data_IF_670066950584
#
_entry.id   IF_670066950584
#
_cell.length_a   1.000
_cell.length_b   1.000
_cell.length_c   1.000
_cell.angle_alpha   90.00
_cell.angle_beta   90.00
_cell.angle_gamma   90.00
#
_symmetry.space_group_name_H-M   'P 1'
#
loop_
_entity.id
_entity.type
_entity.pdbx_description
1 polymer ?
#
# COMPACT_ATOMS: atom_id res chain seq x y z
N UNK A 1 -0.40 -25.11 -12.49
CA UNK A 1 0.32 -24.19 -12.08
C UNK A 1 0.75 -24.29 -10.54
N UNK A 2 2.21 -25.15 -10.14
CA UNK A 2 2.67 -25.46 -9.21
C UNK A 2 3.00 -24.27 -8.31
N UNK A 3 3.03 -24.54 -7.05
CA UNK A 3 3.58 -23.51 -6.16
C UNK A 3 2.78 -21.99 -6.07
N UNK A 4 1.07 -22.27 -6.69
CA UNK A 4 -0.02 -21.05 -7.43
C UNK A 4 -0.18 -19.98 -5.68
N UNK A 5 -0.02 -20.10 -4.94
CA UNK A 5 0.21 -19.21 -3.50
C UNK A 5 1.83 -18.14 -3.26
N UNK A 6 2.62 -18.51 -4.32
CA UNK A 6 3.51 -17.96 -4.67
C UNK A 6 3.53 -16.76 -5.28
N UNK A 7 2.59 -16.88 -6.24
CA UNK A 7 2.25 -16.13 -7.80
C UNK A 7 1.39 -15.26 -7.44
N UNK A 8 1.19 -13.70 -7.95
CA UNK A 8 0.58 -12.90 -7.54
C UNK A 8 -1.01 -13.15 -8.01
N UNK A 9 -2.08 -12.69 -7.37
CA UNK A 9 -3.35 -12.97 -7.28
C UNK A 9 -3.68 -12.29 -8.85
N UNK A 10 -3.43 -11.64 -9.26
CA UNK A 10 -3.52 -10.68 -11.01
C UNK A 10 -2.98 -11.65 -11.82
N UNK A 11 -1.66 -12.53 -11.30
CA UNK A 11 -1.03 -13.06 -12.50
C UNK A 11 -2.19 -14.96 -12.71
N UNK A 12 -2.25 -15.46 -11.37
CA UNK A 12 -3.21 -16.18 -11.41
C UNK A 12 -4.46 -16.22 -12.05
N UNK A 13 -5.10 -14.63 -11.62
CA UNK A 13 -6.72 -14.50 -12.45
C UNK A 13 -6.28 -14.58 -14.48
N UNK A 14 -5.25 -14.24 -14.62
CA UNK A 14 -4.91 -14.07 -16.46
C UNK A 14 -4.65 -15.62 -16.46
N UNK A 15 -4.44 -16.68 -15.75
CA UNK A 15 -4.71 -17.94 -16.50
C UNK A 15 -5.97 -18.55 -16.30
N UNK A 16 -7.50 -17.96 -15.81
CA UNK A 16 -8.25 -18.53 -15.98
C UNK A 16 -8.99 -17.90 -16.95
N UNK A 17 -7.80 -17.46 -18.06
CA UNK A 17 -8.76 -17.56 -19.64
C UNK A 17 -8.21 -18.86 -20.04
N UNK A 18 -7.52 -19.61 -19.72
CA UNK A 18 -7.90 -21.07 -19.75
C UNK A 18 -8.86 -22.27 -20.17
N UNK A 19 -8.58 -23.10 -21.33
CA UNK A 19 -9.88 -24.05 -20.78
C UNK A 19 -10.17 -24.66 -19.78
N UNK A 20 -8.56 -25.23 -19.17
CA UNK A 20 -8.38 -26.06 -18.05
C UNK A 20 -7.02 -25.81 -17.61
N UNK A 21 -7.58 -24.85 -15.94
CA UNK A 21 -6.34 -25.44 -15.05
C UNK A 21 -6.54 -25.65 -14.02
N UNK A 22 -4.95 -26.47 -13.00
CA UNK A 22 -5.16 -26.65 -11.90
C UNK A 22 -4.00 -26.56 -11.40
N UNK A 23 -4.36 -25.61 -9.62
CA UNK A 23 -3.06 -24.75 -9.19
C UNK A 23 -3.21 -25.81 -8.11
N UNK A 24 -1.41 -25.67 -7.74
CA UNK A 24 -1.69 -26.79 -6.70
C UNK A 24 -0.25 -25.90 -5.61
N UNK A 25 -0.87 -26.08 -4.73
CA UNK A 25 0.11 -25.02 -3.26
C UNK A 25 0.06 -25.71 -1.71
N UNK A 26 1.04 -25.67 -1.03
CA UNK A 26 1.49 -25.83 0.29
C UNK A 26 0.60 -24.93 0.87
N UNK A 27 -0.92 -25.49 1.52
CA UNK A 27 -1.29 -24.42 2.88
C UNK A 27 -0.59 -25.32 4.33
N UNK A 28 -0.13 -26.36 4.24
CA UNK A 28 0.45 -26.17 6.02
C UNK A 28 1.95 -26.47 5.33
N UNK A 29 2.87 -26.08 6.29
CA UNK A 29 4.47 -26.56 6.19
C UNK A 29 5.43 -24.72 6.24
N UNK A 30 6.22 -24.62 6.19
CA UNK A 30 7.57 -23.52 6.13
C UNK A 30 7.30 -22.37 5.74
N UNK A 31 6.82 -22.94 4.03
CA UNK A 31 6.73 -21.93 3.59
C UNK A 31 5.64 -20.77 3.52
N UNK A 32 4.48 -21.29 4.17
CA UNK A 32 3.36 -20.40 5.02
C UNK A 32 2.69 -19.68 3.88
N UNK A 33 2.54 -19.68 2.44
CA UNK A 33 2.03 -18.83 2.01
C UNK A 33 0.79 -19.19 1.16
N UNK A 34 0.79 -20.60 1.46
CA UNK A 34 -0.96 -21.19 0.85
C UNK A 34 -2.40 -20.60 1.47
N UNK A 35 -1.94 -20.30 3.11
CA UNK A 35 -2.91 -19.98 4.04
C UNK A 35 -3.78 -18.50 3.71
N UNK A 36 -2.81 -17.93 3.04
CA UNK A 36 -3.70 -16.35 3.31
C UNK A 36 -4.35 -16.21 1.83
N UNK A 37 -3.23 -16.84 0.72
CA UNK A 37 -3.61 -17.67 -0.70
C UNK A 37 -5.21 -17.90 -0.51
N UNK A 38 -5.38 -19.19 -0.24
CA UNK A 38 -6.34 -20.21 -0.35
C UNK A 38 -7.48 -18.60 -0.01
N UNK A 39 -7.36 -18.06 1.11
CA UNK A 39 -8.71 -17.58 1.51
C UNK A 39 -9.22 -16.42 0.30
N UNK A 40 -8.13 -15.09 -0.33
CA UNK A 40 -8.68 -14.56 -1.09
C UNK A 40 -8.75 -14.82 -2.57
N UNK A 41 -7.83 -15.88 -2.96
CA UNK A 41 -7.48 -16.45 -4.30
C UNK A 41 -9.16 -17.65 -5.03
N UNK A 42 -9.66 -18.26 -3.68
CA UNK A 42 -10.89 -18.93 -3.64
C UNK A 42 -12.10 -18.22 -3.61
N UNK A 43 -11.91 -16.92 -3.25
CA UNK A 43 -13.24 -15.89 -3.58
C UNK A 43 -13.49 -15.62 -4.68
N UNK A 44 -12.25 -15.13 -5.17
CA UNK A 44 -12.14 -14.76 -7.02
C UNK A 44 -12.40 -15.98 -7.39
N UNK A 45 -12.03 -17.15 -7.29
CA UNK A 45 -12.54 -18.34 -7.93
C UNK A 45 -14.29 -18.98 -8.07
N UNK A 46 -14.64 -18.16 -6.97
CA UNK A 46 -16.28 -18.54 -6.88
C UNK A 46 -16.83 -17.39 -7.05
N UNK A 47 -16.28 -16.70 -7.51
CA UNK A 47 -16.77 -15.37 -8.42
C UNK A 47 -16.56 -15.21 -10.08
N UNK A 48 -15.96 -16.60 -10.47
CA UNK A 48 -15.43 -16.38 -11.57
C UNK A 48 -16.58 -17.98 -12.15
N UNK A 49 -17.14 -17.86 -13.65
CA UNK A 49 -17.86 -18.86 -14.36
C UNK A 49 -17.32 -19.95 -14.43
N UNK A 50 -16.23 -21.14 -13.34
CA UNK A 50 -15.97 -21.82 -13.67
C UNK A 50 -16.40 -22.98 -12.69
N UNK A 51 -16.42 -24.06 -13.05
CA UNK A 51 -16.05 -25.22 -12.13
C UNK A 51 -15.35 -25.19 -11.52
N UNK A 52 -15.25 -25.82 -10.66
CA UNK A 52 -14.42 -25.25 -9.04
C UNK A 52 -13.99 -26.81 -8.60
N UNK A 53 -13.13 -27.44 -9.08
CA UNK A 53 -13.15 -28.56 -7.65
C UNK A 53 -11.79 -28.83 -6.72
N UNK A 54 -11.91 -28.94 -5.44
CA UNK A 54 -11.06 -28.78 -4.59
C UNK A 54 -10.57 -30.72 -3.96
N UNK A 55 -9.55 -30.58 -4.33
CA UNK A 55 -8.32 -32.01 -3.93
C UNK A 55 -6.95 -31.09 -3.14
N UNK A 56 -7.29 -32.29 -2.18
CA UNK A 56 -6.20 -31.98 -1.02
C UNK A 56 -5.67 -33.45 -0.63
N UNK A 57 -4.32 -32.96 -0.60
CA UNK A 57 -3.20 -34.58 -0.09
C UNK A 57 -2.83 -34.34 0.99
N UNK A 58 -3.40 -35.43 1.79
CA UNK A 58 -3.03 -34.86 3.64
C UNK A 58 -2.11 -35.94 3.99
N UNK A 59 -2.41 -37.60 3.27
CA UNK A 59 -1.24 -38.65 3.95
C UNK A 59 0.01 -38.24 3.08
N UNK A 60 1.27 -38.32 4.41
CA UNK A 60 2.63 -38.22 3.56
C UNK A 60 3.14 -39.34 3.10
N UNK A 61 3.99 -39.09 2.49
CA UNK A 61 4.61 -40.35 1.61
C UNK A 61 5.80 -40.57 2.16
N UNK A 62 6.82 -39.64 3.18
CA UNK A 62 7.92 -39.62 3.24
C UNK A 62 8.32 -40.22 4.79
N UNK A 63 7.12 -40.10 5.77
CA UNK A 63 6.83 -40.63 6.99
C UNK A 63 5.08 -40.89 7.42
N UNK A 64 4.95 -42.03 8.58
CA UNK A 64 4.20 -42.37 9.13
C UNK A 64 2.95 -41.62 8.98
N UNK A 65 1.61 -41.45 8.96
CA UNK A 65 0.72 -40.70 9.40
C UNK A 65 0.38 -39.89 10.84
N UNK A 66 0.41 -39.21 11.50
CA UNK A 66 1.07 -38.88 12.67
C UNK A 66 2.05 -38.87 13.23
N UNK A 67 2.81 -38.74 12.42
CA UNK A 67 4.03 -38.42 12.77
C UNK A 67 4.52 -37.61 14.47
N UNK A 68 5.23 -38.31 15.47
CA UNK A 68 5.35 -37.69 16.90
C UNK A 68 6.30 -36.21 16.37
N UNK A 69 7.27 -36.53 15.41
CA UNK A 69 8.63 -35.17 15.54
C UNK A 69 8.00 -34.43 14.34
N UNK A 70 6.85 -34.37 13.54
CA UNK A 70 6.30 -33.66 12.60
C UNK A 70 4.94 -32.81 13.77
N UNK A 71 4.53 -33.55 14.62
CA UNK A 71 3.47 -33.17 15.19
C UNK A 71 4.27 -32.03 16.36
N UNK A 72 5.51 -32.33 16.84
CA UNK A 72 6.28 -31.30 17.81
C UNK A 72 6.87 -30.32 17.01
N UNK A 73 7.26 -30.71 15.51
CA UNK A 73 7.86 -29.61 14.63
C UNK A 73 6.60 -28.42 14.03
N UNK A 74 5.49 -28.82 14.03
CA UNK A 74 4.32 -27.94 13.96
C UNK A 74 4.28 -27.24 14.98
N UNK A 75 4.30 -27.87 16.20
CA UNK A 75 3.95 -27.02 17.54
C UNK A 75 4.54 -25.53 17.63
N UNK A 76 5.67 -26.14 17.66
CA UNK A 76 7.38 -26.08 18.18
C UNK A 76 7.17 -24.41 17.31
N UNK A 77 7.23 -24.62 15.95
CA UNK A 77 7.06 -23.67 14.60
C UNK A 77 6.11 -22.70 14.82
N UNK A 78 4.98 -23.24 15.65
CA UNK A 78 3.43 -22.78 15.46
C UNK A 78 2.88 -22.53 13.95
N UNK A 79 3.62 -23.24 13.25
CA UNK A 79 2.93 -23.93 11.60
C UNK A 79 1.84 -23.93 11.70
N UNK A 80 1.15 -24.25 12.66
CA UNK A 80 -0.46 -24.73 12.80
C UNK A 80 -1.41 -23.93 13.45
N UNK A 81 -1.04 -22.76 13.85
CA UNK A 81 -0.90 -21.29 14.66
C UNK A 81 -2.44 -20.79 13.47
N UNK A 82 -3.50 -20.77 13.96
CA UNK A 82 -4.80 -19.97 14.05
C UNK A 82 -5.42 -18.81 14.44
N UNK A 83 -6.14 -17.91 14.17
CA UNK A 83 -6.50 -16.77 14.57
C UNK A 83 -7.50 -17.59 15.49
N UNK A 84 -8.31 -16.68 16.43
CA UNK A 84 -9.89 -17.39 16.75
C UNK A 84 -10.90 -17.54 16.08
N UNK A 85 -11.69 -18.77 16.23
CA UNK A 85 -12.25 -18.98 15.33
C UNK A 85 -14.17 -17.83 15.35
N UNK A 86 -14.44 -17.97 14.45
CA UNK A 86 -15.40 -16.20 13.67
C UNK A 86 -16.28 -16.20 14.76
N UNK A 87 -16.83 -17.62 15.60
CA UNK A 87 -18.56 -17.32 16.40
C UNK A 87 -17.44 -16.23 17.67
N UNK A 88 -16.51 -16.25 17.77
CA UNK A 88 -16.15 -15.82 19.52
C UNK A 88 -15.42 -13.87 19.04
N UNK A 89 -15.45 -13.97 17.96
CA UNK A 89 -15.25 -12.76 17.69
C UNK A 89 -16.04 -12.07 16.70
N UNK A 90 -16.95 -12.43 16.43
CA UNK A 90 -18.02 -11.67 15.54
C UNK A 90 -18.93 -10.30 15.86
N UNK A 91 -18.92 -10.53 16.85
CA UNK A 91 -19.59 -9.57 17.72
C UNK A 91 -18.28 -8.04 18.37
N UNK A 92 -17.28 -8.36 17.98
CA UNK A 92 -16.08 -7.44 18.15
C UNK A 92 -16.46 -5.87 17.33
N UNK A 93 -16.53 -5.04 18.18
CA UNK A 93 -16.58 -3.80 17.74
C UNK A 93 -15.18 -2.69 18.19
N UNK A 94 -15.22 -1.54 17.73
CA UNK A 94 -14.11 -0.74 18.20
C UNK A 94 -14.35 0.08 19.65
N UNK A 95 -15.66 -0.65 19.78
CA UNK A 95 -15.86 -0.17 22.22
C UNK A 95 -16.05 -1.22 22.90
N UNK A 96 -15.63 -2.73 22.05
CA UNK A 96 -15.89 -3.65 22.64
C UNK A 96 -14.33 -4.22 22.71
N UNK A 97 -13.70 -4.19 22.66
CA UNK A 97 -12.33 -4.57 22.81
C UNK A 97 -11.14 -3.74 23.72
N UNK A 98 -10.16 -4.03 24.06
CA UNK A 98 -9.50 -3.85 25.17
C UNK A 98 -7.94 -3.74 24.02
N UNK A 99 -7.19 -2.52 24.44
CA UNK A 99 -5.92 -2.04 23.67
C UNK A 99 -4.58 -2.92 24.55
N UNK A 100 -3.73 -3.78 23.82
CA UNK A 100 -2.79 -4.64 24.55
C UNK A 100 -1.67 -4.44 24.08
N UNK A 101 -0.79 -3.83 25.02
CA UNK A 101 0.94 -4.40 24.83
C UNK A 101 1.42 -6.15 25.04
N UNK A 102 2.08 -6.62 23.93
CA UNK A 102 1.82 -8.00 24.15
C UNK A 102 3.74 -8.09 24.06
N UNK A 103 4.04 -8.64 25.42
CA UNK A 103 5.64 -8.68 25.50
C UNK A 103 5.80 -10.36 25.33
N UNK A 104 7.25 -10.68 24.78
CA UNK A 104 7.42 -11.99 24.43
C UNK A 104 7.27 -13.28 25.79
N UNK A 105 7.27 -12.41 27.60
CA UNK A 105 6.63 -13.13 28.27
C UNK A 105 5.64 -13.17 28.58
N UNK A 106 4.49 -12.76 28.28
CA UNK A 106 3.35 -13.47 28.26
C UNK A 106 2.81 -13.83 27.13
N UNK A 107 3.10 -13.64 25.96
CA UNK A 107 3.20 -14.52 24.96
C UNK A 107 3.52 -15.89 24.95
N UNK A 108 4.71 -16.18 25.98
CA UNK A 108 5.36 -17.38 26.11
C UNK A 108 4.82 -18.06 27.42
N UNK A 109 4.03 -17.07 28.55
CA UNK A 109 3.06 -17.16 29.11
C UNK A 109 1.40 -17.98 29.27
N UNK A 110 1.38 -17.74 27.79
CA UNK A 110 0.00 -18.03 27.24
C UNK A 110 -0.15 -18.63 25.80
N UNK A 111 0.28 -19.77 25.68
CA UNK A 111 0.30 -20.64 24.18
C UNK A 111 -0.47 -20.13 23.60
N UNK A 112 -2.22 -20.03 24.15
CA UNK A 112 -3.51 -19.54 23.85
C UNK A 112 -3.14 -18.35 22.80
N UNK A 113 -2.88 -17.42 23.19
CA UNK A 113 -2.56 -15.65 23.35
C UNK A 113 -1.77 -15.80 21.92
N UNK A 114 -0.63 -16.62 22.08
CA UNK A 114 0.57 -16.67 21.32
C UNK A 114 0.02 -17.18 20.16
N UNK A 115 -0.63 -18.59 19.75
CA UNK A 115 -1.03 -18.94 18.65
C UNK A 115 -2.10 -17.93 18.01
N UNK A 116 -2.96 -17.31 18.75
CA UNK A 116 -3.42 -16.02 17.83
C UNK A 116 -3.21 -14.89 17.66
N UNK A 117 -2.51 -14.43 18.59
CA UNK A 117 -1.39 -13.48 17.81
C UNK A 117 -0.83 -13.53 16.50
N UNK A 118 -0.25 -14.99 16.45
CA UNK A 118 1.30 -15.34 15.27
C UNK A 118 0.04 -15.75 13.85
N UNK A 119 -1.40 -16.29 14.64
CA UNK A 119 -1.89 -16.80 13.56
C UNK A 119 -2.36 -15.52 12.49
N UNK A 120 -2.87 -14.36 13.38
CA UNK A 120 -3.46 -13.26 12.48
C UNK A 120 -2.34 -12.60 11.78
N UNK A 121 -0.92 -13.03 12.17
CA UNK A 121 0.42 -12.41 11.39
C UNK A 121 0.54 -13.07 9.89
N UNK A 122 0.27 -14.69 10.26
CA UNK A 122 0.39 -15.36 9.52
C UNK A 122 -0.62 -15.03 8.57
N UNK A 123 -1.89 -15.28 8.81
CA UNK A 123 -2.94 -15.36 7.82
C UNK A 123 -2.82 -13.67 6.81
N UNK A 124 -2.11 -12.75 7.38
CA UNK A 124 -2.60 -11.14 6.92
C UNK A 124 -1.66 -11.17 5.72
N UNK A 125 0.10 -12.13 5.49
CA UNK A 125 0.82 -12.20 4.64
C UNK A 125 0.94 -13.25 3.78
N UNK A 126 1.52 -12.53 2.36
CA UNK A 126 1.48 -13.35 1.46
C UNK A 126 2.63 -14.42 1.30
N UNK A 127 3.74 -14.18 2.48
CA UNK A 127 4.73 -15.32 2.85
C UNK A 127 5.15 -15.04 4.26
N UNK A 128 5.02 -16.06 5.23
CA UNK A 128 6.00 -16.01 6.52
C UNK A 128 6.71 -17.00 6.27
N UNK A 129 7.66 -16.90 6.87
CA UNK A 129 8.96 -17.91 7.43
C UNK A 129 8.76 -18.21 9.23
N UNK A 130 9.56 -19.70 9.15
CA UNK A 130 9.69 -19.70 10.44
C UNK A 130 10.42 -18.96 11.25
N UNK A 131 11.50 -18.19 11.08
CA UNK A 131 11.95 -17.09 11.64
C UNK A 131 11.09 -15.84 12.11
N UNK A 132 10.23 -15.70 11.22
CA UNK A 132 9.34 -14.87 12.09
C UNK A 132 8.58 -15.03 13.29
N UNK A 133 8.70 -15.86 13.85
CA UNK A 133 8.51 -16.79 15.18
C UNK A 133 9.49 -15.83 16.10
N UNK A 134 11.05 -16.52 15.71
CA UNK A 134 11.55 -16.23 16.52
C UNK A 134 12.06 -14.93 16.73
N UNK A 135 12.04 -14.19 15.31
CA UNK A 135 12.03 -12.71 15.51
C UNK A 135 11.09 -12.07 16.44
N UNK A 136 9.63 -12.71 16.61
CA UNK A 136 8.99 -12.01 17.23
C UNK A 136 9.08 -11.74 18.77
N UNK A 137 9.98 -13.05 18.99
CA UNK A 137 10.22 -13.25 20.34
C UNK A 137 11.55 -12.42 20.93
N UNK A 138 12.38 -12.48 20.19
CA UNK A 138 13.85 -12.20 20.28
C UNK A 138 14.08 -10.55 19.81
N UNK A 139 13.45 -10.34 19.28
CA UNK A 139 14.16 -8.93 18.08
C UNK A 139 14.00 -7.82 19.51
N UNK A 140 15.20 -7.12 20.00
CA UNK A 140 15.20 -6.06 20.89
C UNK A 140 13.89 -4.79 20.12
N UNK A 141 14.11 -4.53 18.59
CA UNK A 141 13.65 -3.69 17.99
C UNK A 141 12.12 -3.64 17.56
N UNK A 142 11.42 -5.09 17.81
CA UNK A 142 10.40 -5.18 17.41
C UNK A 142 8.85 -5.62 18.90
N UNK A 143 7.85 -4.52 18.71
CA UNK A 143 7.06 -4.75 19.69
C UNK A 143 5.60 -5.15 19.04
N UNK A 144 4.64 -5.80 19.70
CA UNK A 144 3.55 -6.44 19.21
C UNK A 144 2.41 -5.80 20.49
N UNK A 145 1.81 -5.24 19.10
CA UNK A 145 0.04 -4.60 20.26
C UNK A 145 -1.11 -5.46 19.26
N UNK A 146 -1.68 -5.20 20.69
CA UNK A 146 -2.88 -6.16 20.08
C UNK A 146 -4.59 -5.62 20.52
N UNK A 147 -5.76 -5.41 19.73
CA UNK A 147 -6.91 -5.37 20.41
C UNK A 147 -7.49 -6.51 20.55
N UNK A 148 -7.91 -6.78 22.04
CA UNK A 148 -8.67 -8.04 22.77
C UNK A 148 -10.04 -7.72 22.72
N UNK A 149 -11.14 -8.66 22.21
CA UNK A 149 -12.27 -8.67 22.55
C UNK A 149 -12.43 -9.92 23.61
N UNK A 150 -13.11 -10.16 24.64
CA UNK A 150 -13.72 -11.50 25.37
C UNK A 150 -12.37 -12.29 25.81
N UNK A 151 -11.25 -11.73 25.97
CA UNK A 151 -9.52 -12.41 26.01
C UNK A 151 -8.81 -12.95 24.94
N UNK A 152 -10.15 -12.44 23.54
CA UNK A 152 -9.44 -13.40 21.79
C UNK A 152 -8.79 -12.13 21.45
N UNK A 153 -7.99 -12.49 20.71
CA UNK A 153 -7.55 -11.85 19.73
C UNK A 153 -7.73 -11.25 18.64
N UNK A 154 -8.49 -9.73 18.40
CA UNK A 154 -8.94 -9.51 17.38
C UNK A 154 -8.34 -8.49 16.19
N UNK A 155 -7.30 -8.22 16.63
CA UNK A 155 -6.39 -7.08 15.38
C UNK A 155 -5.25 -7.27 16.18
N UNK A 156 -4.10 -7.03 15.50
CA UNK A 156 -2.71 -6.92 15.80
C UNK A 156 -1.53 -6.08 15.01
N UNK A 157 -0.71 -5.39 15.26
CA UNK A 157 -0.05 -5.27 14.62
C UNK A 157 1.52 -5.32 15.25
N UNK A 158 2.40 -5.60 14.76
CA UNK A 158 3.83 -5.74 14.54
C UNK A 158 4.59 -4.48 14.10
N UNK A 159 5.12 -4.22 15.33
CA UNK A 159 5.99 -2.44 14.94
C UNK A 159 7.54 -2.71 15.22
N UNK A 160 8.16 -2.16 14.46
CA UNK A 160 9.48 -2.17 14.53
C UNK A 160 10.33 -0.77 14.48
N UNK A 161 10.81 -0.94 15.69
CA UNK A 161 11.49 0.66 16.20
C UNK A 161 12.70 0.81 14.75
N UNK A 162 12.51 2.09 14.58
CA UNK A 162 13.82 2.77 13.18
C UNK A 162 14.40 4.19 13.76
N UNK A 163 15.27 4.39 13.58
CA UNK A 163 16.46 5.20 13.49
C UNK A 163 16.88 5.69 14.38
N UNK A 164 17.51 6.77 15.00
CA UNK A 164 18.13 7.50 16.06
C UNK A 164 19.90 7.39 15.81
N UNK A 165 19.66 6.75 14.45
CA UNK A 165 21.49 6.44 14.09
C UNK A 165 22.68 7.47 14.23
N UNK A 166 23.70 7.55 14.58
CA UNK A 166 24.57 7.45 14.40
C UNK A 166 24.95 8.33 13.91
N UNK A 167 26.10 9.36 13.60
CA UNK A 167 26.55 9.98 11.72
C UNK A 167 27.30 9.18 11.28
N UNK A 168 28.28 7.87 11.93
CA UNK A 168 29.07 7.12 11.51
C UNK A 168 28.29 6.05 10.71
N UNK A 169 27.26 5.62 11.47
CA UNK A 169 26.05 4.96 11.01
C UNK A 169 25.40 5.17 9.39
N UNK A 170 25.02 6.68 9.86
CA UNK A 170 24.27 7.24 8.63
C UNK A 170 25.05 7.81 7.60
N UNK A 171 26.68 8.04 7.56
CA UNK A 171 27.24 7.70 6.55
C UNK A 171 28.05 6.75 5.56
N UNK A 172 27.71 5.46 6.59
CA UNK A 172 27.77 4.14 6.18
C UNK A 172 26.66 3.66 4.91
N UNK A 173 25.21 4.38 5.55
CA UNK A 173 24.40 4.05 4.85
C UNK A 173 24.25 5.27 3.51
N UNK A 174 24.29 6.03 3.23
CA UNK A 174 24.24 7.12 2.57
C UNK A 174 25.61 6.74 1.50
N UNK A 175 26.82 5.62 1.91
CA UNK A 175 27.66 5.67 0.94
C UNK A 175 27.21 3.87 0.21
N UNK A 176 26.01 2.97 0.36
CA UNK A 176 25.75 2.12 0.27
C UNK A 176 25.71 0.92 1.28
N UNK A 177 26.20 1.38 2.08
CA UNK A 177 25.96 0.23 3.41
C UNK A 177 24.35 0.06 3.65
N UNK A 178 24.25 -1.25 4.47
CA UNK A 178 22.45 -1.74 4.74
C UNK A 178 22.85 -2.33 6.53
N UNK A 179 21.56 -1.38 6.85
CA UNK A 179 21.70 -1.59 8.32
C UNK A 179 20.24 -2.39 8.57
N UNK A 180 20.70 -3.29 8.88
CA UNK A 180 19.75 -4.70 9.24
C UNK A 180 18.64 -3.52 10.58
N UNK A 181 17.40 -4.16 10.17
CA UNK A 181 16.24 -3.44 11.08
C UNK A 181 15.68 -2.27 10.71
N UNK A 182 16.30 -1.29 9.97
CA UNK A 182 16.05 0.22 9.50
C UNK A 182 15.37 0.24 8.06
N UNK A 183 14.06 -0.03 7.62
CA UNK A 183 13.87 -0.20 6.28
C UNK A 183 13.86 1.41 6.08
N UNK A 184 12.55 1.92 6.56
CA UNK A 184 12.17 3.45 6.30
C UNK A 184 13.83 4.20 6.39
N UNK A 185 15.01 4.23 7.61
CA UNK A 185 15.75 5.04 7.44
C UNK A 185 16.76 4.65 5.77
N UNK A 186 16.80 3.61 5.94
CA UNK A 186 17.55 2.98 5.17
C UNK A 186 17.09 3.70 3.39
N UNK A 187 15.72 3.38 2.60
CA UNK A 187 15.23 3.81 1.77
C UNK A 187 15.21 5.39 1.58
N UNK A 188 15.00 6.09 2.64
CA UNK A 188 15.01 7.46 2.40
C UNK A 188 16.07 7.85 2.51
N UNK A 189 17.95 7.04 2.97
CA UNK A 189 18.99 7.72 3.40
C UNK A 189 19.97 7.30 1.75
N UNK A 190 19.69 5.82 1.61
CA UNK A 190 19.90 5.66 0.04
C UNK A 190 19.36 6.05 -0.74
N UNK A 191 18.32 6.21 -0.77
CA UNK A 191 17.72 5.99 -2.81
C UNK A 191 16.99 7.46 -2.84
N UNK A 192 16.45 7.84 -1.95
CA UNK A 192 16.17 9.55 -1.12
C UNK A 192 17.49 10.38 -1.43
N UNK A 193 18.67 9.92 -0.95
CA UNK A 193 19.79 11.11 -0.68
C UNK A 193 19.91 11.53 0.57
N UNK A 194 18.53 11.19 1.31
CA UNK A 194 18.80 11.84 3.27
C UNK A 194 19.79 11.70 3.59
N UNK A 195 20.89 11.72 4.29
CA UNK A 195 21.20 11.33 5.22
C UNK A 195 20.91 12.11 6.69
N UNK A 196 19.98 12.77 6.36
CA UNK A 196 19.52 13.12 8.23
C UNK A 196 18.16 12.54 8.19
N UNK A 197 17.55 11.58 7.35
CA UNK A 197 16.62 10.74 7.72
C UNK A 197 16.59 9.90 8.70
N UNK A 198 18.55 9.64 8.78
CA UNK A 198 18.37 8.46 10.13
C UNK A 198 18.12 9.06 10.87
N UNK A 199 17.90 10.00 11.24
CA UNK A 199 18.37 10.74 12.78
C UNK A 199 16.62 10.62 13.56
N UNK A 200 15.54 10.98 13.05
CA UNK A 200 14.71 10.68 13.54
C UNK A 200 14.25 9.76 13.90
N UNK A 201 13.73 8.99 15.43
CA UNK A 201 13.23 7.76 15.71
C UNK A 201 11.73 7.65 15.46
N UNK A 202 11.29 6.32 14.75
CA UNK A 202 10.29 6.26 14.28
C UNK A 202 9.45 4.69 14.51
N UNK A 203 8.87 4.56 14.84
CA UNK A 203 8.30 3.15 14.60
C UNK A 203 7.07 2.63 12.84
N UNK A 204 7.63 1.61 12.18
CA UNK A 204 7.14 1.10 11.56
C UNK A 204 6.40 -0.19 11.57
N UNK A 205 4.88 0.29 11.20
CA UNK A 205 4.26 -1.09 11.08
C UNK A 205 4.85 -1.76 9.95
N UNK A 206 5.34 -3.33 10.63
CA UNK A 206 5.66 -4.17 9.68
C UNK A 206 4.23 -5.06 9.18
N UNK A 207 3.81 -5.00 10.54
CA UNK A 207 2.68 -6.08 9.86
C UNK A 207 1.25 -5.79 10.57
N UNK A 208 0.25 -5.38 9.92
CA UNK A 208 -1.26 -5.07 10.73
C UNK A 208 -2.46 -6.17 10.16
N UNK A 209 -3.06 -6.85 11.02
CA UNK A 209 -3.89 -7.95 10.36
C UNK A 209 -4.67 -7.52 11.78
N UNK A 210 -6.46 -7.92 10.89
CA UNK A 210 -7.90 -7.43 11.41
C UNK A 210 -8.16 -9.20 10.87
N UNK A 211 -9.14 -9.84 12.30
CA UNK A 211 -9.57 -11.10 11.81
C UNK A 211 -10.73 -11.09 10.70
N UNK A 212 -10.96 -11.88 9.84
CA UNK A 212 -12.16 -11.75 8.64
C UNK A 212 -13.31 -11.22 9.24
N UNK A 213 -13.83 -12.08 9.95
CA UNK A 213 -15.15 -11.90 10.31
C UNK A 213 -15.27 -10.43 10.60
N UNK A 214 -14.73 -10.18 11.08
CA UNK A 214 -14.77 -8.13 11.74
C UNK A 214 -13.74 -7.06 10.95
N UNK A 215 -13.57 -6.94 9.72
CA UNK A 215 -12.57 -6.62 8.64
C UNK A 215 -13.68 -5.58 8.35
N UNK A 216 -13.37 -4.16 7.80
CA UNK A 216 -14.10 -3.08 7.54
C UNK A 216 -14.76 -3.00 8.99
N UNK A 217 -15.17 -3.14 10.11
CA UNK A 217 -15.15 -2.55 11.14
C UNK A 217 -14.86 -1.42 11.70
N UNK A 218 -13.60 -1.10 11.54
CA UNK A 218 -13.38 -0.04 12.30
C UNK A 218 -11.97 -0.37 13.38
N UNK A 219 -11.46 -1.93 13.38
CA UNK A 219 -10.60 -2.48 14.07
C UNK A 219 -9.50 -2.19 13.98
N UNK A 220 -9.00 -1.83 13.06
CA UNK A 220 -7.99 -1.87 12.32
C UNK A 220 -7.12 -0.14 12.47
N UNK A 221 -8.36 0.29 12.44
CA UNK A 221 -8.15 2.05 13.04
C UNK A 221 -8.06 2.34 14.28
N UNK A 222 -8.63 1.60 14.88
CA UNK A 222 -8.73 1.66 16.54
C UNK A 222 -7.91 1.22 16.75
N UNK A 223 -6.88 0.35 15.96
CA UNK A 223 -5.57 -0.43 16.75
C UNK A 223 -4.37 1.06 16.32
N UNK A 224 -4.73 1.22 15.11
CA UNK A 224 -3.46 2.42 14.31
C UNK A 224 -3.98 3.79 15.90
N UNK A 225 -5.03 4.10 16.17
CA UNK A 225 -5.22 5.22 16.76
C UNK A 225 -4.36 4.92 18.32
N UNK A 226 -4.61 3.92 18.98
CA UNK A 226 -4.07 3.51 20.21
C UNK A 226 -2.58 3.22 20.13
N UNK A 227 -1.89 2.75 19.15
CA UNK A 227 -0.58 2.95 18.36
C UNK A 227 -0.03 4.47 18.71
N UNK A 228 -0.73 5.17 18.19
CA UNK A 228 -0.70 6.69 17.77
C UNK A 228 -0.29 7.20 19.17
N UNK A 229 -0.94 6.94 20.08
CA UNK A 229 -1.42 7.31 21.87
C UNK A 229 -0.47 7.18 22.15
N UNK A 230 -0.03 5.80 22.15
CA UNK A 230 1.11 5.30 22.79
C UNK A 230 2.65 6.22 22.41
N UNK A 231 3.18 5.75 21.26
CA UNK A 231 4.35 6.32 20.68
C UNK A 231 4.08 7.91 20.67
N UNK A 232 2.95 8.69 20.61
CA UNK A 232 3.63 10.10 20.47
C UNK A 232 4.31 11.11 21.13
N UNK A 233 4.66 10.38 22.64
CA UNK A 233 5.92 10.86 23.02
C UNK A 233 6.94 10.85 23.08
N UNK A 234 7.27 9.35 22.16
CA UNK A 234 8.64 8.46 22.53
C UNK A 234 9.25 8.07 21.22
N UNK A 235 8.05 8.62 20.29
CA UNK A 235 9.11 8.72 18.50
C UNK A 235 8.57 10.24 17.71
N UNK A 236 9.56 10.22 16.33
CA UNK A 236 9.20 11.14 16.02
C UNK A 236 7.64 11.37 14.33
N UNK A 237 7.99 9.43 14.53
CA UNK A 237 7.10 9.32 13.34
C UNK A 237 6.24 8.02 13.42
N UNK A 238 5.07 7.56 12.83
CA UNK A 238 4.84 6.26 12.36
C UNK A 238 5.02 6.04 10.80
N UNK A 239 5.77 5.21 10.05
CA UNK A 239 5.78 4.40 9.02
C UNK A 239 4.73 3.08 8.45
N UNK A 240 4.78 3.06 7.50
CA UNK A 240 4.15 1.82 6.44
C UNK A 240 5.37 1.52 5.12
N UNK A 241 5.60 0.38 4.59
CA UNK A 241 5.64 0.18 3.69
C UNK A 241 4.94 -1.35 3.54
N UNK A 242 4.53 -1.05 2.28
CA UNK A 242 3.62 -2.28 1.23
C UNK A 242 3.26 -2.27 -0.18
N UNK A 243 3.23 -3.38 -0.55
CA UNK A 243 2.51 -3.37 -1.87
C UNK A 243 1.23 -2.51 -2.29
N UNK A 244 1.41 -1.56 -2.94
CA UNK A 244 0.11 -0.60 -3.37
C UNK A 244 -0.61 -1.20 -4.26
N UNK A 245 -1.64 -1.05 -3.36
CA UNK A 245 -3.38 -1.14 -4.16
C UNK A 245 -4.07 -0.07 -3.37
N UNK A 246 -4.82 0.49 -4.35
CA UNK A 246 -6.02 1.43 -4.10
C UNK A 246 -6.28 1.56 -2.59
N UNK A 247 -7.53 -0.12 -2.02
CA UNK A 247 -7.36 0.02 -1.32
C UNK A 247 -6.56 0.13 0.05
N UNK A 248 -5.55 -0.10 0.03
CA UNK A 248 -4.55 0.18 1.47
C UNK A 248 -3.99 1.08 1.54
N UNK A 249 -3.94 2.21 0.43
CA UNK A 249 -3.45 3.71 0.22
C UNK A 249 -4.60 4.17 1.02
N UNK A 250 -6.20 4.13 0.47
CA UNK A 250 -6.85 4.94 1.39
C UNK A 250 -7.24 4.42 2.82
N UNK A 251 -6.72 2.97 3.26
CA UNK A 251 -6.82 2.95 4.79
C UNK A 251 -5.70 3.42 5.32
N UNK A 252 -4.41 3.95 4.74
CA UNK A 252 -3.60 4.31 5.38
C UNK A 252 -3.56 5.70 5.46
N UNK A 253 -4.03 6.51 4.20
CA UNK A 253 -4.53 7.97 4.34
C UNK A 253 -5.30 8.25 5.14
N UNK A 254 -6.77 7.41 5.78
CA UNK A 254 -7.81 7.41 6.66
C UNK A 254 -7.35 7.45 7.94
N UNK A 255 -6.40 6.56 7.97
CA UNK A 255 -5.58 6.90 9.48
C UNK A 255 -4.44 7.83 10.10
N UNK A 256 -4.15 8.89 8.84
CA UNK A 256 -3.47 10.07 8.70
C UNK A 256 -2.05 9.99 8.39
N UNK A 257 -1.62 8.84 7.52
CA UNK A 257 -0.56 8.68 6.90
C UNK A 257 -0.63 9.41 5.46
N UNK A 258 0.62 10.03 4.90
CA UNK A 258 0.73 10.94 4.49
C UNK A 258 2.08 10.00 3.23
N UNK A 259 1.63 10.09 1.64
CA UNK A 259 2.84 9.38 0.65
C UNK A 259 3.89 9.70 1.01
N UNK A 260 4.86 9.31 0.65
CA UNK A 260 6.31 9.97 0.90
C UNK A 260 7.03 9.48 -0.23
N UNK A 261 6.69 8.33 -0.82
CA UNK A 261 7.72 7.58 -1.77
C UNK A 261 6.75 6.37 -2.25
N UNK A 262 7.14 6.08 -3.64
CA UNK A 262 6.58 4.95 -4.44
C UNK A 262 7.95 4.28 -5.30
N UNK A 263 8.27 2.79 -4.88
CA UNK A 263 9.37 2.50 -5.25
C UNK A 263 9.53 2.28 -6.61
N UNK A 264 10.32 2.29 -7.65
CA UNK A 264 10.55 2.07 -8.57
C UNK A 264 10.69 0.86 -9.67
N UNK A 265 10.91 -0.17 -8.37
CA UNK A 265 11.29 -1.86 -8.85
C UNK A 265 9.86 -2.28 -8.07
N UNK A 266 9.41 -3.26 -9.11
CA UNK A 266 8.13 -4.16 -7.89
C UNK A 266 8.99 -5.31 -7.31
N UNK A 267 8.47 -4.93 -6.17
CA UNK A 267 8.41 -6.46 -5.09
C UNK A 267 8.75 -8.33 -5.93
N UNK A 268 9.59 -8.79 -6.38
CA UNK A 268 9.60 -10.01 -6.76
C UNK A 268 8.53 -11.02 -6.62
N UNK A 269 8.40 -11.18 -4.95
CA UNK A 269 7.57 -11.51 -4.36
C UNK A 269 5.77 -11.40 -4.75
N UNK A 270 5.64 -10.21 -4.40
CA UNK A 270 4.02 -9.56 -4.67
C UNK A 270 3.67 -8.81 -6.09
N UNK A 271 4.96 -8.69 -6.65
CA UNK A 271 4.86 -8.09 -8.44
C UNK A 271 4.94 -6.60 -8.61
N UNK A 272 3.95 -5.97 -7.02
CA UNK A 272 3.26 -4.94 -6.87
C UNK A 272 4.95 -3.53 -6.83
N UNK A 273 4.35 -2.55 -7.54
CA UNK A 273 5.31 -1.36 -6.11
C UNK A 273 4.77 -1.07 -5.00
N UNK A 274 5.77 -0.57 -4.10
CA UNK A 274 5.97 -0.65 -2.69
C UNK A 274 5.69 1.13 -2.78
N UNK A 275 4.14 0.98 -1.77
CA UNK A 275 4.71 3.01 -1.28
C UNK A 275 4.83 2.69 -0.12
N UNK A 276 5.55 3.65 0.38
CA UNK A 276 5.81 4.08 1.80
C UNK A 276 4.91 5.82 1.94
N UNK A 277 4.57 5.05 3.30
CA UNK A 277 3.50 6.41 3.98
C UNK A 277 4.11 6.52 4.84
N UNK A 278 3.66 7.74 6.03
CA UNK A 278 4.35 8.24 6.93
C UNK A 278 3.43 9.22 7.55
N UNK A 279 3.25 9.09 9.06
CA UNK A 279 2.57 10.11 10.03
C UNK A 279 3.69 10.57 10.82
N UNK A 280 3.36 11.77 10.92
CA UNK A 280 4.55 12.67 11.95
C UNK A 280 4.12 12.92 13.64
N UNK A 281 4.87 12.61 14.39
CA UNK A 281 4.76 12.61 15.64
C UNK A 281 4.87 13.28 16.26
N UNK A 282 6.22 14.17 15.93
CA UNK A 282 6.49 15.09 16.54
C UNK A 282 7.32 16.30 15.54
N UNK A 283 7.75 17.67 15.37
CA UNK A 283 8.08 18.44 15.03
C UNK A 283 9.15 18.37 13.85
N UNK A 284 10.10 16.86 14.64
CA UNK A 284 11.16 16.23 13.36
C UNK A 284 10.82 15.71 12.68
N UNK A 285 9.45 14.83 12.68
CA UNK A 285 9.14 13.79 12.14
C UNK A 285 8.09 14.48 10.90
N UNK A 286 7.33 15.61 11.33
CA UNK A 286 6.47 16.80 10.61
C UNK A 286 7.82 17.21 9.29
N UNK A 287 8.69 17.70 9.73
CA UNK A 287 9.95 18.49 9.06
C UNK A 287 10.33 17.18 7.76
N UNK A 288 10.44 16.01 8.33
CA UNK A 288 10.95 14.48 7.51
C UNK A 288 9.49 14.23 6.33
N UNK A 289 8.55 14.39 6.79
CA UNK A 289 7.57 13.76 5.96
C UNK A 289 7.27 15.51 5.05
N UNK A 290 7.23 16.72 5.33
CA UNK A 290 6.71 17.54 4.23
C UNK A 290 8.57 17.79 3.48
N UNK A 291 9.64 17.73 3.70
CA UNK A 291 10.41 17.50 2.38
C UNK A 291 10.71 16.44 1.84
N UNK A 292 10.14 15.13 2.27
CA UNK A 292 9.93 14.19 1.41
C UNK A 292 8.93 14.16 0.48
N UNK A 293 7.66 14.54 1.06
CA UNK A 293 6.16 14.94 0.05
C UNK A 293 6.65 15.92 -1.11
N UNK A 294 7.11 16.68 -0.59
CA UNK A 294 7.92 17.48 -1.75
C UNK A 294 9.07 16.92 -2.63
N UNK A 295 9.91 16.32 -1.93
CA UNK A 295 11.20 15.66 -3.22
C UNK A 295 9.44 14.50 -4.08
N UNK A 296 9.03 14.22 -3.38
CA UNK A 296 7.83 12.98 -4.12
C UNK A 296 6.93 13.40 -5.30
N UNK A 297 6.79 15.24 -5.03
CA UNK A 297 6.00 15.92 -5.91
C UNK A 297 6.68 16.61 -6.81
N UNK A 298 8.00 16.46 -6.51
CA UNK A 298 8.80 17.01 -7.55
C UNK A 298 9.29 16.19 -8.60
N UNK A 299 9.04 14.95 -8.12
CA UNK A 299 10.15 13.74 -9.41
C UNK A 299 8.95 12.95 -9.96
N UNK A 300 7.54 12.68 -9.17
CA UNK A 300 6.24 11.95 -9.61
C UNK A 300 6.14 11.92 -11.26
N UNK A 301 6.07 12.93 -11.88
CA UNK A 301 5.45 13.70 -12.89
C UNK A 301 6.85 12.55 -14.24
N UNK A 302 8.03 12.87 -13.64
CA UNK A 302 8.63 12.17 -14.41
C UNK A 302 9.21 10.96 -14.15
N UNK A 303 9.08 10.17 -12.76
CA UNK A 303 8.72 8.73 -12.38
C UNK A 303 7.86 7.96 -12.87
N UNK A 304 6.24 8.57 -13.37
CA UNK A 304 5.02 8.31 -14.13
C UNK A 304 5.42 8.35 -15.33
N UNK A 305 6.04 8.42 -16.05
CA UNK A 305 6.49 8.89 -17.38
C UNK A 305 7.74 7.67 -17.72
N UNK A 306 8.26 7.06 -16.83
CA UNK A 306 9.46 6.38 -17.28
C UNK A 306 9.38 4.52 -16.00
N UNK A 307 9.87 4.70 -15.26
CA UNK A 307 9.66 3.79 -14.21
C UNK A 307 8.64 3.08 -13.89
N UNK A 308 7.61 3.87 -14.16
CA UNK A 308 6.30 3.48 -13.21
C UNK A 308 5.64 3.72 -14.23
N UNK A 309 5.81 3.57 -15.81
CA UNK A 309 4.85 4.36 -16.59
C UNK A 309 3.98 2.84 -17.02
N UNK A 310 4.07 1.56 -16.10
CA UNK A 310 3.44 0.30 -16.20
C UNK A 310 2.36 0.75 -14.63
N UNK A 311 2.40 1.34 -13.80
CA UNK A 311 1.77 1.65 -12.29
C UNK A 311 -0.14 1.50 -12.78
N UNK A 312 -0.51 0.84 -12.03
CA UNK A 312 -2.17 1.19 -12.26
C UNK A 312 -2.42 2.67 -11.93
N UNK A 313 -3.49 3.04 -12.79
CA UNK A 313 -3.65 4.41 -12.68
C UNK A 313 -4.71 4.67 -11.72
N UNK A 314 -5.18 3.44 -10.74
CA UNK A 314 -5.78 3.81 -9.03
C UNK A 314 -5.06 3.86 -8.46
N UNK A 315 -3.94 3.24 -8.42
CA UNK A 315 -2.63 3.50 -7.22
C UNK A 315 -1.83 4.74 -7.00
N UNK A 316 -1.94 5.52 -8.84
CA UNK A 316 -1.01 6.71 -8.35
C UNK A 316 -2.31 7.57 -8.10
N UNK A 317 -3.26 7.36 -8.49
CA UNK A 317 -4.36 8.34 -8.11
C UNK A 317 -4.48 8.18 -6.73
N UNK A 318 -4.73 7.44 -5.75
CA UNK A 318 -4.88 6.92 -4.60
C UNK A 318 -3.42 7.00 -4.33
N UNK A 319 -2.23 7.18 -4.21
CA UNK A 319 -0.99 7.53 -3.96
C UNK A 319 -0.91 9.23 -3.95
N UNK A 320 -1.20 9.66 -4.85
CA UNK A 320 -0.89 11.12 -5.18
C UNK A 320 -2.28 11.86 -4.63
N UNK A 321 -3.45 11.36 -4.27
CA UNK A 321 -4.43 11.89 -3.07
C UNK A 321 -4.19 11.41 -1.53
N UNK A 322 -3.39 11.25 -1.15
CA UNK A 322 -2.63 10.83 0.12
C UNK A 322 -1.21 11.17 0.41
N UNK A 323 -1.33 12.35 -0.60
CA UNK A 323 0.29 13.26 -0.37
C UNK A 323 -0.50 14.50 0.53
N UNK A 324 0.06 14.49 1.79
CA UNK A 324 -0.26 15.47 2.77
C UNK A 324 -0.13 17.21 2.44
N UNK A 325 0.39 17.29 1.55
CA UNK A 325 0.53 18.56 0.69
C UNK A 325 -0.11 18.35 -1.03
N UNK A 326 -0.64 19.75 -0.90
CA UNK A 326 -1.23 20.15 -1.73
C UNK A 326 -0.46 20.50 -2.82
N UNK A 327 0.23 19.88 -4.28
CA UNK A 327 0.37 20.58 -5.03
C UNK A 327 0.03 22.32 -5.73
N UNK A 328 0.51 23.09 -5.87
CA UNK A 328 -0.01 24.63 -6.46
C UNK A 328 0.01 24.54 -7.90
N UNK A 329 -0.57 24.76 -9.02
CA UNK A 329 -0.29 24.71 -10.36
C UNK A 329 0.35 25.96 -10.60
N UNK A 330 1.59 26.53 -10.84
CA UNK A 330 2.45 27.33 -11.23
C UNK A 330 2.34 27.61 -12.63
N UNK A 331 1.48 28.31 -13.26
CA UNK A 331 1.88 28.53 -14.40
C UNK A 331 1.79 29.68 -15.46
N UNK A 332 2.44 30.07 -16.57
CA UNK A 332 2.44 31.19 -16.93
C UNK A 332 1.09 31.54 -18.05
N UNK A 333 1.12 32.74 -18.25
CA UNK A 333 -0.28 33.67 -18.75
C UNK A 333 -0.46 33.00 -19.88
N UNK A 334 0.81 32.17 -20.67
CA UNK A 334 0.85 31.85 -21.64
C UNK A 334 0.56 30.29 -22.11
N UNK A 335 0.78 29.46 -20.91
CA UNK A 335 0.35 27.90 -20.70
C UNK A 335 -1.25 28.06 -20.16
N UNK A 336 -1.57 29.04 -19.77
CA UNK A 336 -2.98 29.37 -19.02
C UNK A 336 -3.81 29.45 -20.76
N UNK A 337 -3.08 29.83 -21.11
CA UNK A 337 -3.91 30.01 -22.69
C UNK A 337 -3.94 28.56 -23.59
N UNK A 338 -3.05 28.47 -23.45
CA UNK A 338 -2.61 26.49 -24.07
C UNK A 338 -4.08 25.58 -23.29
N UNK A 339 -3.89 25.80 -22.19
CA UNK A 339 -5.01 24.95 -21.10
C UNK A 339 -6.47 25.33 -21.62
N UNK A 340 -6.92 26.46 -21.55
CA UNK A 340 -8.12 26.92 -22.03
C UNK A 340 -8.32 26.41 -23.48
N UNK A 341 -7.69 27.07 -24.29
CA UNK A 341 -7.51 26.64 -25.83
C UNK A 341 -7.52 24.92 -25.91
N UNK A 342 -7.43 24.06 -25.17
CA UNK A 342 -7.64 23.10 -25.10
C UNK A 342 -8.85 22.42 -24.56
N UNK A 343 -9.31 22.84 -23.21
CA UNK A 343 -10.65 22.94 -22.80
C UNK A 343 -11.72 23.24 -23.42
N UNK A 344 -11.73 24.22 -24.43
CA UNK A 344 -12.82 24.72 -24.54
C UNK A 344 -12.86 25.65 -25.90
N UNK A 345 -11.35 25.01 -26.37
CA UNK A 345 -11.31 25.25 -28.07
C UNK A 345 -10.86 24.48 -28.92
N UNK A 346 -10.05 24.79 -29.92
CA UNK A 346 -8.90 24.14 -30.75
C UNK A 346 -7.88 23.76 -30.31
N UNK A 347 -7.43 23.88 -29.48
CA UNK A 347 -5.90 23.89 -28.80
C UNK A 347 -5.68 22.29 -28.65
N UNK A 348 -4.24 21.81 -28.20
CA UNK A 348 -4.09 20.75 -28.27
C UNK A 348 -3.34 20.84 -26.88
N UNK A 349 -3.29 19.80 -26.15
CA UNK A 349 -2.32 19.04 -24.99
C UNK A 349 -1.03 19.62 -25.20
N UNK A 350 -0.71 18.81 -26.73
CA UNK A 350 0.92 18.80 -26.69
C UNK A 350 1.63 19.60 -26.99
N UNK A 351 0.57 21.03 -27.11
CA UNK A 351 1.49 22.36 -27.12
C UNK A 351 1.94 22.77 -25.70
N UNK A 352 1.98 22.36 -24.31
CA UNK A 352 2.66 22.45 -23.40
C UNK A 352 2.06 21.26 -22.17
N UNK A 353 2.73 20.57 -22.68
CA UNK A 353 1.90 18.75 -21.40
C UNK A 353 2.55 19.35 -20.58
N UNK A 354 3.75 20.02 -19.90
CA UNK A 354 3.97 20.57 -18.65
C UNK A 354 2.75 20.98 -17.45
N UNK A 355 1.71 22.17 -18.57
CA UNK A 355 1.13 22.94 -17.69
C UNK A 355 0.15 21.58 -17.33
N UNK A 356 -0.10 21.12 -18.63
CA UNK A 356 -1.52 19.87 -17.90
C UNK A 356 -0.79 19.28 -16.86
N UNK A 357 -0.20 18.52 -16.62
CA UNK A 357 1.13 17.90 -15.84
C UNK A 357 0.83 18.55 -14.45
N UNK A 358 1.63 19.47 -13.89
CA UNK A 358 1.52 20.86 -12.85
C UNK A 358 -0.13 20.94 -12.50
N UNK A 359 -1.43 21.14 -13.37
CA UNK A 359 -2.63 21.22 -12.99
C UNK A 359 -3.34 20.20 -12.55
N UNK A 360 -3.16 18.66 -13.33
CA UNK A 360 -3.44 17.72 -12.92
C UNK A 360 -2.55 16.77 -11.62
N UNK A 361 -1.63 17.58 -11.24
CA UNK A 361 -0.95 17.16 -10.23
C UNK A 361 -1.79 18.18 -8.70
N UNK A 362 -1.78 19.01 -8.93
CA UNK A 362 -2.81 19.77 -8.15
C UNK A 362 -3.96 19.24 -7.91
N UNK A 363 -4.77 18.69 -9.18
CA UNK A 363 -6.06 18.31 -8.72
C UNK A 363 -5.72 17.23 -8.05
N UNK A 364 -4.70 16.27 -8.99
CA UNK A 364 -5.08 14.56 -8.16
C UNK A 364 -4.03 14.50 -6.71
N UNK A 365 -3.37 15.86 -5.78
CA UNK A 365 -2.62 15.40 -4.84
C UNK A 365 -4.59 16.61 -3.63
N UNK A 366 -5.64 16.79 -4.86
CA UNK A 366 -6.57 17.73 -3.90
C UNK A 366 -7.65 17.48 -5.02
N UNK A 367 -8.01 16.20 -4.91
CA UNK A 367 -9.28 15.25 -5.36
C UNK A 367 -10.82 16.42 -5.23
N UNK A 368 -10.59 16.93 -4.10
CA UNK A 368 -12.09 17.18 -3.40
C UNK A 368 -12.41 18.64 -3.78
N UNK A 369 -10.87 19.44 -4.58
CA UNK A 369 -11.64 21.16 -4.97
C UNK A 369 -11.92 21.20 -6.80
N UNK A 370 -12.26 20.20 -7.30
CA UNK A 370 -13.00 19.89 -8.83
C UNK A 370 -13.74 18.43 -9.06
N UNK A 371 -14.54 18.61 -9.44
CA UNK A 371 -15.39 17.30 -9.83
C UNK A 371 -14.85 16.77 -10.88
N UNK A 372 -13.77 16.06 -10.82
CA UNK A 372 -13.51 14.25 -11.92
C UNK A 372 -14.04 13.37 -11.44
N UNK A 373 -14.48 12.65 -12.77
CA UNK A 373 -14.87 10.96 -12.27
C UNK A 373 -13.54 10.56 -12.52
N UNK A 374 -13.85 8.92 -11.75
CA UNK A 374 -12.58 7.74 -11.60
C UNK A 374 -12.41 7.72 -13.11
N UNK A 375 -12.93 7.96 -14.29
CA UNK A 375 -12.34 7.95 -15.61
C UNK A 375 -11.51 8.62 -16.00
N UNK A 376 -12.09 9.84 -16.05
CA UNK A 376 -11.08 11.30 -16.19
C UNK A 376 -9.87 11.19 -15.53
N UNK A 377 -9.67 11.10 -14.19
CA UNK A 377 -8.53 11.39 -13.41
C UNK A 377 -8.02 9.98 -14.08
N UNK A 378 -8.31 8.45 -14.54
CA UNK A 378 -7.58 7.60 -15.19
C UNK A 378 -7.04 8.09 -16.39
N UNK A 379 -7.88 9.17 -17.19
CA UNK A 379 -7.15 9.32 -18.24
C UNK A 379 -5.97 10.40 -17.60
N UNK A 380 -6.38 11.27 -16.61
CA UNK A 380 -4.91 11.99 -16.81
C UNK A 380 -4.06 11.67 -16.56
N UNK A 381 -3.86 10.48 -15.73
CA UNK A 381 -2.65 9.50 -15.41
C UNK A 381 -2.11 8.89 -16.31
N UNK A 382 -2.85 8.12 -17.42
CA UNK A 382 -2.63 7.22 -18.73
C UNK A 382 -1.44 8.04 -19.13
N UNK A 383 -2.70 9.36 -20.03
CA UNK A 383 -2.26 10.14 -20.99
C UNK A 383 -1.38 11.35 -20.63
N UNK A 384 -1.31 11.90 -19.61
CA UNK A 384 -0.50 13.09 -19.14
C UNK A 384 0.38 12.91 -18.01
N UNK A 385 0.36 11.91 -17.44
CA UNK A 385 1.39 11.63 -16.57
C UNK A 385 2.28 10.07 -17.39
N UNK A 386 2.25 9.46 -17.53
CA UNK A 386 2.42 8.19 -18.29
C UNK A 386 2.97 8.00 -20.02
N UNK A 387 2.16 9.02 -20.15
CA UNK A 387 2.47 8.92 -21.68
C UNK A 387 2.45 8.63 -22.67
N UNK A 388 0.97 7.45 -22.24
CA UNK A 388 0.89 6.16 -23.52
C UNK A 388 0.19 6.91 -24.83
N UNK A 389 0.28 5.93 -25.98
CA UNK A 389 -0.45 6.33 -26.70
C UNK A 389 -2.02 6.62 -27.14
N UNK A 390 -2.42 7.19 -27.88
CA UNK A 390 -4.13 7.48 -27.81
C UNK A 390 -4.88 6.70 -28.08
N UNK A 391 -4.05 5.63 -28.88
CA UNK A 391 -4.72 4.47 -28.90
C UNK A 391 -5.16 3.06 -27.83
N UNK A 392 -3.55 3.04 -27.10
CA UNK A 392 -4.01 2.42 -25.93
C UNK A 392 -4.60 3.61 -24.82
N UNK A 393 -4.63 4.19 -24.64
CA UNK A 393 -5.61 5.20 -23.84
C UNK A 393 -7.02 4.80 -24.39
N UNK A 394 -7.57 4.92 -25.67
CA UNK A 394 -8.61 4.74 -26.11
C UNK A 394 -9.22 3.29 -25.74
N UNK A 395 -8.02 2.16 -26.43
CA UNK A 395 -8.43 0.87 -25.67
C UNK A 395 -8.83 0.60 -24.18
N UNK A 396 -7.91 1.19 -23.16
CA UNK A 396 -7.73 0.67 -21.93
C UNK A 396 -8.97 1.22 -21.36
N UNK A 397 -9.15 2.56 -21.40
CA UNK A 397 -10.72 3.43 -20.55
C UNK A 397 -11.96 3.49 -21.50
N UNK A 398 -11.86 2.49 -22.50
CA UNK A 398 -13.18 2.09 -23.08
C UNK A 398 -13.76 3.21 -24.32
N UNK A 399 -12.95 3.85 -25.01
CA UNK A 399 -13.59 5.31 -25.71
C UNK A 399 -13.39 5.06 -27.38
N UNK A 400 -15.02 4.76 -27.50
CA UNK A 400 -15.29 4.28 -28.99
C UNK A 400 -14.03 4.52 -30.22
N UNK A 401 -13.08 5.67 -30.23
CA UNK A 401 -12.43 6.51 -30.62
C UNK A 401 -11.27 6.96 -29.99
N UNK A 402 -9.71 7.83 -30.59
CA UNK A 402 -8.60 8.31 -30.14
C UNK A 402 -9.36 9.67 -30.11
N UNK A 403 -9.58 10.06 -31.49
CA UNK A 403 -10.37 11.74 -31.30
C UNK A 403 -11.33 11.59 -30.05
N UNK A 404 -12.11 10.86 -29.23
CA UNK A 404 -13.32 11.23 -28.35
C UNK A 404 -12.58 10.97 -27.23
N UNK A 405 -11.16 10.21 -26.84
CA UNK A 405 -10.26 10.25 -25.89
C UNK A 405 -9.84 11.51 -25.99
N UNK A 406 -9.18 12.03 -26.66
CA UNK A 406 -8.74 13.57 -27.15
C UNK A 406 -9.42 14.70 -26.54
N UNK A 407 -10.67 14.51 -27.03
CA UNK A 407 -12.26 15.50 -26.54
C UNK A 407 -12.16 15.18 -25.16
N UNK A 408 -12.51 14.27 -24.72
CA UNK A 408 -12.52 14.27 -23.64
C UNK A 408 -10.90 14.41 -22.38
N UNK A 409 -10.23 14.42 -22.90
CA UNK A 409 -9.36 14.83 -22.40
C UNK A 409 -9.65 16.45 -21.96
N UNK A 410 -9.71 17.35 -22.99
CA UNK A 410 -9.95 18.64 -22.94
C UNK A 410 -11.72 18.61 -21.81
N UNK A 411 -12.64 18.05 -22.13
CA UNK A 411 -13.86 17.95 -20.69
C UNK A 411 -13.23 17.91 -19.64
N UNK A 412 -12.40 17.37 -19.47
CA UNK A 412 -11.76 16.49 -17.97
C UNK A 412 -10.93 17.93 -17.40
N UNK A 413 -10.60 18.88 -18.30
CA UNK A 413 -9.66 20.15 -17.73
C UNK A 413 -10.88 21.37 -17.45
N UNK A 414 -11.77 21.53 -18.14
CA UNK A 414 -12.93 22.52 -17.55
C UNK A 414 -13.06 22.65 -16.32
N UNK A 415 -12.97 21.37 -15.41
CA UNK A 415 -13.24 21.60 -14.15
C UNK A 415 -12.02 22.52 -13.54
N UNK A 416 -10.84 21.67 -13.47
CA UNK A 416 -9.77 22.67 -13.03
C UNK A 416 -9.33 23.73 -13.71
N UNK A 417 -9.50 23.99 -15.11
CA UNK A 417 -9.44 25.78 -15.43
C UNK A 417 -10.51 26.64 -14.44
N UNK A 418 -11.73 25.82 -14.37
CA UNK A 418 -12.63 26.65 -13.51
C UNK A 418 -12.34 26.73 -12.24
N UNK A 419 -11.82 25.91 -10.88
CA UNK A 419 -11.20 25.96 -10.04
C UNK A 419 -9.57 26.62 -9.53
N UNK A 420 -8.84 26.10 -10.75
CA UNK A 420 -7.52 26.71 -10.29
C UNK A 420 -7.00 27.69 -10.96
N UNK A 421 -8.08 28.35 -12.19
CA UNK A 421 -7.71 29.36 -13.51
C UNK A 421 -7.46 30.87 -12.26
N UNK A 422 -6.16 31.62 -13.41
CA UNK A 422 -5.92 32.76 -13.10
C UNK A 422 -6.89 34.01 -13.65
N UNK A 423 -6.51 34.95 -13.75
CA UNK A 423 -7.61 35.58 -14.10
C UNK A 423 -7.19 36.23 -16.06
N UNK A 424 -5.55 35.34 -16.10
CA UNK A 424 -5.15 35.23 -17.53
C UNK A 424 -6.47 33.80 -18.37
N UNK A 425 -6.48 32.98 -17.43
CA UNK A 425 -7.32 31.68 -17.94
C UNK A 425 -8.81 32.50 -17.87
N UNK A 426 -9.61 33.23 -17.45
CA UNK A 426 -10.44 33.89 -17.13
C UNK A 426 -10.63 34.23 -18.60
N UNK A 427 -9.41 35.56 -18.85
CA UNK A 427 -9.97 36.17 -19.60
C UNK A 427 -9.46 35.47 -21.32
N UNK A 428 -8.73 34.24 -21.13
CA UNK A 428 -9.02 33.64 -22.57
C UNK A 428 -10.23 33.00 -22.66
N UNK A 429 -10.96 32.33 -21.47
CA UNK A 429 -11.90 31.28 -21.17
C UNK A 429 -13.05 32.41 -22.00
N UNK A 430 -13.62 33.52 -22.28
CA UNK A 430 -14.52 34.41 -22.48
C UNK A 430 -14.69 34.11 -23.78
N UNK A 431 -13.39 34.02 -24.78
CA UNK A 431 -13.51 34.10 -26.25
C UNK A 431 -14.25 32.95 -26.61
N UNK A 432 -14.68 31.86 -25.95
CA UNK A 432 -15.19 30.75 -26.04
C UNK A 432 -16.33 30.70 -25.75
N UNK A 433 -16.86 31.68 -25.17
CA UNK A 433 -18.16 31.70 -24.16
C UNK A 433 -18.93 32.57 -25.89
#
# INVERSE_FOLDING_TARGET
MDEAAALPVRLLESFLAAPAVAFCTTVRGYEGAGRGFAVRFRDRLADADREVTDARLDDPIRYAAGDPVESWTFRALLLDARPPVDQLVADATPDTVSYRALSPDDLLADEHLLREAFGLLVLAHYRTEPDDLARLLDAPNLTLRALTHEGRVVSVALLAREGGLDADTRRHMYDGGRIRGNMLPDVFTSQLRDEAAGVPVGYRVMRIATHHAVRSSGLGSRLLSEVRDEFAGDADYLGVGFGATPELLSFWRDNGYGTVHLSTTRNDTSGEYSALMMRPLSPAGRDLRDRHAEWFLGRVGDVLGDALSDLDADVARAALAAVDTAAEPDLSEYEWRVVVGASYGPGLYTTAPGAFRRLGLAHLTNPERASLTPREERLLVRKVFQTHSWDAVADELDFHSTAGAMRALGDAYEPLVDEYGTDAARAERERFR
#
